data_IF_587064636337
#
_entry.id   IF_587064636337
#
_cell.length_a   1.000
_cell.length_b   1.000
_cell.length_c   1.000
_cell.angle_alpha   90.00
_cell.angle_beta   90.00
_cell.angle_gamma   90.00
#
_symmetry.space_group_name_H-M   'P 1'
#
loop_
_entity.id
_entity.type
_entity.pdbx_description
1 polymer ?
#
# COMPACT_ATOMS: atom_id res chain seq x y z
N UNK A 1 26.06 10.41 -36.61
CA UNK A 1 25.65 10.31 -35.28
C UNK A 1 24.91 9.99 -34.07
N UNK A 2 23.61 10.45 -34.14
CA UNK A 2 22.61 11.60 -33.18
C UNK A 2 21.11 10.04 -32.98
N UNK A 3 21.25 9.42 -33.85
CA UNK A 3 20.06 8.39 -33.75
C UNK A 3 20.14 7.52 -32.54
N UNK A 4 20.81 6.96 -31.96
CA UNK A 4 20.58 6.01 -30.48
C UNK A 4 20.09 7.12 -29.34
N UNK A 5 20.82 8.11 -29.30
CA UNK A 5 20.41 9.09 -28.58
C UNK A 5 18.51 9.42 -28.39
N UNK A 6 17.43 9.28 -30.11
CA UNK A 6 16.05 9.63 -29.84
C UNK A 6 15.68 8.78 -29.07
N UNK A 7 16.06 7.31 -29.73
CA UNK A 7 15.79 6.11 -29.12
C UNK A 7 15.79 5.70 -27.78
N UNK A 8 16.51 6.11 -26.83
CA UNK A 8 16.66 6.48 -25.68
C UNK A 8 15.76 7.65 -24.67
N UNK A 9 15.99 8.94 -25.48
CA UNK A 9 14.90 9.51 -25.13
C UNK A 9 13.75 9.13 -25.24
N UNK A 10 13.38 8.59 -26.39
CA UNK A 10 11.95 8.10 -26.50
C UNK A 10 11.61 6.82 -25.46
N UNK A 11 12.34 5.78 -24.95
CA UNK A 11 12.45 4.77 -24.03
C UNK A 11 11.67 5.54 -23.01
N UNK A 12 12.72 6.85 -22.23
CA UNK A 12 12.60 6.99 -21.34
C UNK A 12 10.68 7.80 -21.34
N UNK A 13 10.67 8.58 -22.10
CA UNK A 13 9.43 8.81 -22.30
C UNK A 13 8.66 8.21 -22.36
N UNK A 14 8.13 6.74 -23.21
CA UNK A 14 7.34 5.60 -23.10
C UNK A 14 7.27 5.09 -21.66
N UNK A 15 8.58 4.97 -20.57
CA UNK A 15 8.42 4.42 -19.86
C UNK A 15 8.07 5.36 -18.85
N UNK A 16 8.34 6.55 -18.66
CA UNK A 16 7.64 7.49 -17.61
C UNK A 16 6.43 7.90 -17.72
N UNK A 17 5.37 7.89 -18.92
CA UNK A 17 4.00 8.16 -19.25
C UNK A 17 3.40 6.56 -18.85
N UNK A 18 3.98 5.35 -19.19
CA UNK A 18 3.33 3.86 -18.41
C UNK A 18 3.23 4.28 -17.08
N UNK A 19 4.54 4.64 -16.41
CA UNK A 19 4.31 4.96 -14.84
C UNK A 19 3.53 5.55 -15.05
N UNK A 20 3.56 7.01 -14.87
CA UNK A 20 2.27 8.30 -14.78
C UNK A 20 0.92 7.41 -14.90
N UNK A 21 0.89 7.13 -16.26
CA UNK A 21 -0.89 6.54 -16.13
C UNK A 21 -1.11 5.22 -15.37
N UNK A 22 -0.11 4.42 -14.73
CA UNK A 22 -0.31 3.50 -13.61
C UNK A 22 -0.58 3.62 -12.73
N UNK A 23 0.10 4.34 -12.38
CA UNK A 23 0.02 4.64 -10.77
C UNK A 23 -1.23 5.40 -9.92
N UNK A 24 -2.24 6.18 -10.84
CA UNK A 24 -3.39 6.63 -10.19
C UNK A 24 -4.13 5.24 -10.08
N UNK A 25 -4.03 4.33 -11.17
CA UNK A 25 -5.15 3.37 -11.51
C UNK A 25 -5.03 1.72 -9.87
N UNK A 26 -3.89 1.69 -9.40
CA UNK A 26 -3.20 1.03 -8.30
C UNK A 26 -3.96 1.60 -7.05
N UNK A 27 -3.56 3.52 -7.09
CA UNK A 27 -3.87 4.01 -5.28
C UNK A 27 -5.04 3.30 -5.43
N UNK A 28 -5.71 4.16 -6.75
CA UNK A 28 -7.54 3.74 -6.00
C UNK A 28 -7.98 2.63 -6.26
N UNK A 29 -7.64 1.48 -6.34
CA UNK A 29 -7.47 -0.14 -5.99
C UNK A 29 -7.28 -0.39 -4.97
N UNK A 30 -5.88 0.20 -4.44
CA UNK A 30 -5.32 0.64 -2.95
C UNK A 30 -6.35 0.80 -1.89
N UNK A 31 -6.87 1.72 -2.24
CA UNK A 31 -7.87 2.49 -1.75
C UNK A 31 -9.46 2.28 -1.10
N UNK A 32 -9.63 1.41 -2.35
CA UNK A 32 -10.84 0.37 -2.82
C UNK A 32 -10.54 -0.93 -1.02
N UNK A 33 -9.54 -1.61 -1.46
CA UNK A 33 -9.18 -2.37 -0.30
C UNK A 33 -9.38 -1.67 0.98
N UNK A 34 -8.13 -0.68 1.40
CA UNK A 34 -8.42 -0.34 2.41
C UNK A 34 -9.56 0.00 2.74
N UNK A 35 -10.47 0.58 2.13
CA UNK A 35 -12.09 0.67 2.47
C UNK A 35 -12.63 -0.39 3.46
N UNK A 36 -12.39 -1.50 2.65
CA UNK A 36 -12.80 -2.84 2.72
C UNK A 36 -12.09 -2.98 4.41
N UNK A 37 -10.87 -3.06 4.51
CA UNK A 37 -10.85 -2.94 5.88
C UNK A 37 -11.23 -2.25 6.96
N UNK A 38 -11.38 -1.13 6.53
CA UNK A 38 -12.27 0.51 7.77
C UNK A 38 -13.60 -0.75 7.97
N UNK A 39 -14.32 -1.05 7.09
CA UNK A 39 -15.68 -1.70 7.07
C UNK A 39 -15.77 -2.84 7.60
N UNK A 40 -14.89 -3.30 7.70
CA UNK A 40 -14.34 -4.86 8.42
C UNK A 40 -14.08 -4.54 10.41
N UNK A 41 -13.71 -3.53 9.93
CA UNK A 41 -13.03 -2.76 11.18
C UNK A 41 -14.38 -2.41 12.26
N UNK A 42 -15.51 -2.03 11.45
CA UNK A 42 -16.67 -1.18 12.12
C UNK A 42 -17.48 -2.25 12.24
N UNK A 43 -17.53 -3.67 11.89
CA UNK A 43 -18.04 -5.31 12.03
C UNK A 43 -17.48 -5.95 13.51
N UNK A 44 -16.80 -4.92 13.60
CA UNK A 44 -15.52 -6.01 14.88
C UNK A 44 -14.79 -7.10 14.38
N UNK A 45 -14.90 -7.36 12.97
CA UNK A 45 -13.90 -8.61 12.08
C UNK A 45 -12.40 -8.30 11.74
N UNK A 46 -12.07 -7.92 13.25
CA UNK A 46 -10.65 -7.75 13.43
C UNK A 46 -9.54 -8.24 12.61
N UNK A 47 -10.32 -9.72 12.38
CA UNK A 47 -9.08 -10.81 11.56
C UNK A 47 -8.87 -10.41 10.19
N UNK A 48 -10.70 -10.57 9.25
CA UNK A 48 -10.56 -9.53 8.19
C UNK A 48 -10.07 -8.35 7.70
N UNK A 49 -10.12 -7.21 8.86
CA UNK A 49 -8.91 -6.05 8.32
C UNK A 49 -7.98 -5.96 8.55
N UNK A 50 -6.93 -6.99 9.57
CA UNK A 50 -5.89 -7.33 9.09
C UNK A 50 -5.53 -7.60 8.20
N UNK A 51 -6.45 -8.90 7.28
CA UNK A 51 -5.92 -9.28 6.07
C UNK A 51 -5.95 -8.53 5.48
N UNK A 52 -7.30 -7.31 5.36
CA UNK A 52 -7.11 -5.96 3.94
C UNK A 52 -5.89 -5.21 3.96
N UNK A 53 -5.69 -4.72 5.41
CA UNK A 53 -4.38 -4.18 5.56
C UNK A 53 -3.25 -4.00 5.07
N UNK A 54 -2.91 -5.81 5.31
CA UNK A 54 -1.82 -6.43 5.13
C UNK A 54 -2.09 -5.98 3.72
N UNK A 55 -2.65 -6.49 2.61
CA UNK A 55 -2.71 -6.58 1.19
C UNK A 55 -2.38 -4.84 0.51
N UNK A 56 -3.00 -3.93 1.12
CA UNK A 56 -2.72 -2.35 1.19
C UNK A 56 -1.33 -2.21 1.20
N UNK A 57 -0.78 -2.33 2.30
CA UNK A 57 0.86 -2.33 2.77
C UNK A 57 1.24 -3.10 1.67
N UNK A 58 1.16 -4.12 0.66
CA UNK A 58 1.82 -5.13 -0.08
C UNK A 58 1.75 -4.14 -1.32
N UNK A 59 0.60 -3.25 -1.99
CA UNK A 59 -0.07 -2.84 -3.01
C UNK A 59 0.76 -1.30 -3.14
N UNK A 60 0.50 -0.75 -1.78
CA UNK A 60 1.35 0.95 -1.39
C UNK A 60 2.19 0.67 -0.24
N UNK A 61 3.31 0.18 -0.08
CA UNK A 61 4.50 0.55 0.97
C UNK A 61 4.52 1.70 1.73
N UNK A 62 3.76 3.18 1.14
CA UNK A 62 3.51 4.08 1.76
C UNK A 62 2.56 4.17 2.31
N UNK A 63 1.97 3.76 2.21
CA UNK A 63 0.16 4.09 3.41
C UNK A 63 0.51 3.79 4.92
N UNK A 64 0.93 4.91 4.94
CA UNK A 64 1.21 5.05 6.76
C UNK A 64 -0.12 4.54 7.65
N UNK A 65 -1.53 4.95 7.24
CA UNK A 65 -2.55 4.74 7.67
C UNK A 65 -2.73 3.61 7.68
N UNK A 66 -2.70 2.63 7.33
CA UNK A 66 -3.03 0.72 7.26
C UNK A 66 -1.95 0.25 7.92
N UNK A 67 -0.65 0.96 8.23
CA UNK A 67 0.01 0.35 9.58
C UNK A 67 0.22 0.93 11.03
N UNK A 68 -0.70 2.15 11.00
CA UNK A 68 -1.20 2.52 12.13
C UNK A 68 -2.64 1.86 12.60
N UNK A 69 -3.21 1.09 11.61
CA UNK A 69 -4.44 0.54 11.84
C UNK A 69 -4.12 -0.56 11.97
N UNK A 70 -3.33 -1.61 11.42
CA UNK A 70 -2.96 -2.37 11.64
C UNK A 70 -2.30 -3.04 13.33
N UNK A 71 -1.50 -1.85 13.47
CA UNK A 71 -0.94 -1.68 15.11
C UNK A 71 -1.87 -1.64 16.17
N UNK A 72 -2.99 -0.61 15.80
CA UNK A 72 -4.12 -0.45 16.71
C UNK A 72 -5.11 -1.69 17.10
N UNK A 73 -5.35 -2.35 16.12
CA UNK A 73 -5.78 -3.47 16.05
C UNK A 73 -4.97 -5.17 16.90
N UNK A 74 -3.53 -4.95 16.56
CA UNK A 74 -3.04 -6.06 17.59
C UNK A 74 -2.54 -5.50 18.78
N UNK A 75 -2.60 -4.07 18.65
CA UNK A 75 -2.51 -3.72 20.63
C UNK A 75 -3.99 -4.11 21.88
N UNK A 76 -5.05 -3.60 20.40
CA UNK A 76 -6.52 -4.23 21.51
C UNK A 76 -6.22 -6.15 21.62
N UNK A 77 -5.66 -6.85 20.49
CA UNK A 77 -5.68 -8.05 20.55
C UNK A 77 -4.38 -8.30 22.03
N UNK A 78 -4.15 -7.56 22.59
CA UNK A 78 -2.98 -8.24 23.53
C UNK A 78 -1.83 -8.10 23.61
N UNK A 79 -1.67 -8.46 21.79
CA UNK A 79 -0.16 -8.87 21.03
C UNK A 79 0.65 -7.73 20.64
N UNK A 80 0.86 -6.94 21.76
CA UNK A 80 1.70 -6.13 21.75
C UNK A 80 3.45 -6.38 20.47
N UNK A 81 3.88 -7.88 21.08
CA UNK A 81 4.81 -7.55 20.33
C UNK A 81 4.54 -7.80 18.96
N UNK A 82 3.62 -8.32 18.18
CA UNK A 82 3.34 -7.95 16.52
C UNK A 82 3.26 -6.84 16.14
N UNK A 83 2.63 -5.96 17.06
CA UNK A 83 2.44 -4.26 16.83
C UNK A 83 3.80 -3.62 16.68
N UNK A 84 4.62 -4.18 17.93
CA UNK A 84 6.20 -2.98 17.51
C UNK A 84 6.83 -3.50 16.31
N UNK A 85 6.91 -4.96 15.70
CA UNK A 85 7.19 -5.75 14.50
C UNK A 85 6.43 -5.19 13.05
N UNK A 86 5.44 -4.65 13.50
CA UNK A 86 4.59 -3.88 12.35
C UNK A 86 5.31 -2.32 11.93
N UNK A 87 5.19 -1.95 13.62
CA UNK A 87 5.81 -0.43 13.36
C UNK A 87 7.54 -0.45 12.93
N UNK A 88 8.00 -1.28 13.32
CA UNK A 88 10.04 -1.59 12.75
C UNK A 88 9.27 -1.81 11.37
N UNK A 89 8.59 -2.24 10.75
CA UNK A 89 8.47 -2.42 9.00
C UNK A 89 8.69 -0.80 8.55
N UNK A 90 8.33 0.00 9.19
CA UNK A 90 8.12 1.91 8.72
C UNK A 90 9.48 2.59 8.74
N UNK A 91 10.26 1.65 9.48
CA UNK A 91 11.95 2.46 9.22
C UNK A 91 12.74 2.15 8.09
#
# INVERSE_FOLDING_TARGET
>A
MTWPLIIILILVIIGGLTFFYIQPKQQAKTESIYTDALNAMVRGDKRTALKHLRDVVKQDTNHVDAYLQMGDILREEGNALAAIKIHQSLT
#
